data_IF_825044180094
#
_entry.id   IF_825044180094
#
_cell.length_a   1.000
_cell.length_b   1.000
_cell.length_c   1.000
_cell.angle_alpha   90.00
_cell.angle_beta   90.00
_cell.angle_gamma   90.00
#
_symmetry.space_group_name_H-M   'P 1'
#
loop_
_entity.id
_entity.type
_entity.pdbx_description
1 polymer ?
#
# COMPACT_ATOMS: atom_id res chain seq x y z
N UNK A 1 -20.01 17.28 4.56
CA UNK A 1 -18.89 16.47 3.57
C UNK A 1 -19.36 16.10 2.11
N UNK A 2 -18.87 16.86 1.51
CA UNK A 2 -19.77 16.15 -0.40
C UNK A 2 -18.48 15.34 -0.61
N UNK A 3 -19.39 14.12 -1.32
CA UNK A 3 -18.45 12.77 -2.06
C UNK A 3 -19.12 12.87 -3.24
N UNK A 4 -17.60 13.17 -3.69
CA UNK A 4 -17.95 13.24 -5.27
C UNK A 4 -17.79 12.02 -5.81
N UNK A 5 -18.66 11.22 -6.53
CA UNK A 5 -18.58 10.12 -7.40
C UNK A 5 -18.57 10.46 -8.65
N UNK A 6 -17.17 9.23 -9.18
CA UNK A 6 -17.03 9.58 -10.80
C UNK A 6 -16.37 8.08 -11.09
N UNK A 7 -16.96 7.94 -12.70
CA UNK A 7 -16.31 6.61 -13.16
C UNK A 7 -15.07 6.78 -14.42
N UNK A 8 -14.11 6.42 -13.68
CA UNK A 8 -13.22 6.25 -14.57
C UNK A 8 -13.50 5.36 -15.87
N UNK A 9 -13.75 5.90 -16.97
CA UNK A 9 -13.50 5.61 -18.16
C UNK A 9 -12.02 5.34 -19.61
N UNK A 10 -11.86 4.10 -19.52
CA UNK A 10 -10.48 4.00 -20.87
C UNK A 10 -11.03 4.00 -22.05
N UNK A 11 -10.26 5.04 -22.66
CA UNK A 11 -10.31 5.11 -24.42
C UNK A 11 -9.83 3.42 -24.91
N UNK A 12 -9.25 3.07 -24.69
CA UNK A 12 -8.23 1.66 -24.76
C UNK A 12 -7.45 1.41 -23.97
N UNK A 13 -7.01 -0.13 -24.49
CA UNK A 13 -6.55 -0.92 -23.54
C UNK A 13 -5.16 -0.03 -23.20
N UNK A 14 -4.33 0.44 -23.76
CA UNK A 14 -2.99 0.89 -23.76
C UNK A 14 -3.50 2.06 -22.06
N UNK A 15 -4.01 2.99 -22.20
CA UNK A 15 -4.98 3.52 -21.10
C UNK A 15 -5.04 2.93 -19.83
N UNK A 16 -6.05 2.09 -19.76
CA UNK A 16 -5.82 1.08 -19.11
C UNK A 16 -4.73 0.62 -18.26
N UNK A 17 -3.78 0.08 -18.89
CA UNK A 17 -2.60 -0.62 -18.65
C UNK A 17 -1.51 0.62 -17.63
N UNK A 18 -1.39 1.38 -18.09
CA UNK A 18 -0.49 2.61 -18.08
C UNK A 18 -1.37 2.80 -16.43
N UNK A 19 -2.37 3.44 -16.53
CA UNK A 19 -3.20 3.74 -14.98
C UNK A 19 -3.18 2.36 -14.17
N UNK A 20 -3.26 1.34 -14.32
CA UNK A 20 -3.38 -0.11 -13.50
C UNK A 20 -1.80 -0.14 -12.66
N UNK A 21 -0.85 0.44 -13.97
CA UNK A 21 0.87 0.46 -13.65
C UNK A 21 0.60 1.38 -12.42
N UNK A 22 0.43 2.93 -12.56
CA UNK A 22 0.33 3.95 -11.60
C UNK A 22 -0.20 3.14 -10.59
N UNK A 23 -1.40 3.31 -10.48
CA UNK A 23 -2.19 2.87 -9.06
C UNK A 23 -1.67 1.30 -8.38
N UNK A 24 -0.87 1.01 -9.24
CA UNK A 24 0.40 -0.74 -8.71
C UNK A 24 1.32 0.22 -7.70
N UNK A 25 2.02 1.18 -8.51
CA UNK A 25 3.00 1.74 -8.15
C UNK A 25 2.83 2.50 -7.12
N UNK A 26 1.75 3.02 -7.02
CA UNK A 26 1.26 4.08 -5.91
C UNK A 26 0.73 3.39 -4.55
N UNK A 27 0.16 2.28 -4.98
CA UNK A 27 -0.37 1.20 -3.63
C UNK A 27 0.46 1.23 -3.08
N UNK A 28 1.67 0.54 -3.57
CA UNK A 28 3.26 0.03 -3.17
C UNK A 28 4.06 0.80 -2.28
N UNK A 29 3.89 1.56 -3.02
CA UNK A 29 4.89 3.30 -2.44
C UNK A 29 4.02 3.57 -0.70
N UNK A 30 2.61 3.30 -0.69
CA UNK A 30 1.62 3.36 0.46
C UNK A 30 2.04 2.73 1.26
N UNK A 31 2.13 1.47 1.00
CA UNK A 31 2.41 0.15 1.65
C UNK A 31 3.39 0.50 2.28
N UNK A 32 4.91 0.61 1.63
CA UNK A 32 6.39 0.79 1.89
C UNK A 32 6.23 2.10 3.18
N UNK A 33 5.46 3.17 2.70
CA UNK A 33 5.73 4.02 3.79
C UNK A 33 4.78 3.86 5.01
N UNK A 34 3.83 3.00 4.93
CA UNK A 34 3.25 2.70 6.24
C UNK A 34 4.13 1.98 7.13
N UNK A 35 4.46 0.66 6.51
CA UNK A 35 5.68 0.58 7.74
C UNK A 35 7.00 0.80 7.95
N UNK A 36 7.57 1.87 7.24
CA UNK A 36 8.36 2.68 7.78
C UNK A 36 7.98 3.61 8.26
N UNK A 37 6.81 4.19 8.50
CA UNK A 37 6.60 5.20 9.59
C UNK A 37 6.07 4.41 11.15
N UNK A 38 5.92 3.03 11.19
CA UNK A 38 5.72 2.39 12.14
C UNK A 38 6.92 2.11 12.39
N UNK A 39 8.11 1.74 11.81
CA UNK A 39 9.63 1.68 12.34
C UNK A 39 10.23 2.79 12.72
N UNK A 40 9.28 4.15 12.60
CA UNK A 40 9.98 5.46 13.30
C UNK A 40 10.70 6.50 11.84
N UNK A 41 10.26 5.87 10.84
CA UNK A 41 11.06 6.92 9.92
C UNK A 41 10.58 7.81 9.68
N UNK A 42 10.96 8.88 9.75
CA UNK A 42 10.92 10.11 9.43
C UNK A 42 10.08 10.69 7.80
N UNK A 43 8.99 11.70 7.81
CA UNK A 43 8.42 11.77 6.63
C UNK A 43 9.26 12.50 5.70
N UNK A 44 10.27 13.62 5.90
CA UNK A 44 11.19 14.03 4.78
C UNK A 44 12.34 12.89 4.43
N UNK A 45 12.64 12.08 4.83
CA UNK A 45 13.52 10.93 4.58
C UNK A 45 12.94 10.39 3.61
N UNK A 46 11.35 9.64 3.28
CA UNK A 46 10.79 9.29 2.85
C UNK A 46 10.31 10.16 1.55
N UNK A 47 9.92 11.09 1.83
CA UNK A 47 9.83 11.70 0.32
C UNK A 47 11.35 12.14 -0.35
N UNK A 48 12.43 11.81 0.48
CA UNK A 48 13.55 12.34 -0.39
C UNK A 48 14.08 11.10 -1.01
N UNK A 49 13.49 9.78 -0.62
CA UNK A 49 14.02 8.37 -1.34
C UNK A 49 12.66 7.69 -1.72
N UNK A 50 11.52 8.11 -2.10
CA UNK A 50 10.45 7.09 -2.31
C UNK A 50 10.01 7.41 -3.99
N UNK A 51 10.46 8.77 -4.13
CA UNK A 51 10.55 8.69 -6.05
C UNK A 51 11.02 8.19 -6.70
N UNK A 52 12.51 8.18 -6.54
CA UNK A 52 13.35 7.36 -7.43
C UNK A 52 12.53 5.58 -7.13
N UNK A 53 12.93 5.37 -6.00
CA UNK A 53 12.69 3.54 -5.56
C UNK A 53 10.92 3.52 -6.28
N UNK A 54 10.46 3.91 -6.47
CA UNK A 54 9.08 3.35 -7.18
C UNK A 54 8.55 4.34 -8.39
N UNK A 55 9.67 4.94 -8.72
CA UNK A 55 9.21 5.59 -10.21
C UNK A 55 8.00 6.52 -10.25
N UNK A 56 7.64 7.50 -8.86
CA UNK A 56 6.44 8.67 -8.71
C UNK A 56 7.25 9.72 -8.97
N UNK A 57 6.25 10.89 -9.11
CA UNK A 57 6.35 12.49 -8.93
C UNK A 57 6.17 12.23 -7.35
N UNK A 58 7.13 12.88 -7.24
CA UNK A 58 7.14 14.01 -5.78
C UNK A 58 5.69 14.12 -5.30
N UNK A 59 4.76 14.37 -5.69
CA UNK A 59 3.52 15.06 -5.53
C UNK A 59 2.93 13.93 -4.96
N UNK A 60 2.66 12.96 -5.76
CA UNK A 60 1.89 11.67 -5.58
C UNK A 60 2.53 10.78 -4.37
N UNK A 61 3.79 10.75 -4.36
CA UNK A 61 4.96 9.86 -3.82
C UNK A 61 4.50 10.75 -2.08
N UNK A 62 4.63 12.08 -1.89
CA UNK A 62 4.10 12.80 -0.88
C UNK A 62 2.18 12.69 -0.19
N UNK A 63 1.69 12.28 -0.93
CA UNK A 63 0.23 11.90 -0.81
C UNK A 63 0.29 10.60 -0.54
N UNK A 64 1.15 9.75 -0.90
CA UNK A 64 1.48 8.33 -0.56
C UNK A 64 1.59 8.10 1.23
N UNK A 65 2.57 9.02 1.35
CA UNK A 65 3.25 9.28 3.07
C UNK A 65 1.65 9.59 3.50
N UNK A 66 1.29 10.76 3.35
CA UNK A 66 0.15 11.25 3.95
C UNK A 66 -0.60 10.34 4.24
N UNK A 67 -1.35 9.49 3.09
CA UNK A 67 -2.43 8.39 3.26
C UNK A 67 -2.41 7.85 4.23
N UNK A 68 -0.73 7.04 4.38
CA UNK A 68 -0.12 6.17 5.00
C UNK A 68 -0.10 6.49 6.75
N UNK A 69 -0.20 7.65 7.06
CA UNK A 69 0.32 8.52 8.49
C UNK A 69 -1.15 8.31 8.92
N UNK A 70 -2.07 8.97 8.11
CA UNK A 70 -3.60 8.99 8.50
C UNK A 70 -4.30 7.82 8.15
N UNK A 71 -3.82 6.71 7.75
CA UNK A 71 -4.30 5.45 8.17
C UNK A 71 -3.80 4.95 9.68
N UNK A 72 -2.72 5.30 9.88
CA UNK A 72 -1.96 4.91 11.03
C UNK A 72 -2.14 5.67 12.24
N UNK A 73 -2.81 6.71 12.27
CA UNK A 73 -3.37 7.30 13.02
C UNK A 73 -5.04 7.17 13.35
N UNK A 74 -5.45 6.85 12.33
CA UNK A 74 -7.06 6.45 12.65
C UNK A 74 -7.00 5.01 13.29
N UNK A 75 -5.84 4.04 12.76
CA UNK A 75 -5.69 2.62 13.62
C UNK A 75 -5.32 2.97 14.92
N UNK A 76 -4.73 3.99 15.29
CA UNK A 76 -4.43 4.01 16.90
C UNK A 76 -5.74 4.56 17.50
N UNK A 77 -6.35 5.65 17.16
CA UNK A 77 -7.73 6.34 17.55
C UNK A 77 -8.65 5.17 17.84
N UNK A 78 -8.54 4.31 17.29
CA UNK A 78 -9.42 3.20 16.94
C UNK A 78 -9.40 1.91 17.72
N UNK A 79 -7.74 1.89 18.54
CA UNK A 79 -7.35 1.08 19.31
C UNK A 79 -6.87 -0.32 18.77
N UNK A 80 -6.71 -0.40 17.39
CA UNK A 80 -6.36 -1.43 16.34
C UNK A 80 -5.26 -1.64 17.01
N UNK A 81 -4.69 -2.74 16.61
CA UNK A 81 -2.86 -2.77 16.78
C UNK A 81 -2.77 -2.47 14.99
N UNK A 82 -1.63 -1.73 14.66
CA UNK A 82 -1.41 -1.04 13.28
C UNK A 82 -0.09 -1.52 12.74
N UNK A 83 0.19 -2.84 13.55
CA UNK A 83 1.40 -3.76 13.04
C UNK A 83 0.66 -4.82 12.22
N UNK A 84 -1.19 -5.52 12.22
CA UNK A 84 -2.24 -5.92 11.97
C UNK A 84 -2.30 -5.47 10.46
N UNK A 85 -1.47 -4.96 9.53
CA UNK A 85 -1.78 -4.24 8.46
C UNK A 85 -1.17 -5.91 7.32
N UNK A 86 -2.16 -6.73 7.36
CA UNK A 86 -1.62 -8.04 5.68
C UNK A 86 -2.17 -7.14 4.35
N UNK A 87 -1.11 -7.26 4.24
CA UNK A 87 -1.19 -6.69 2.55
C UNK A 87 -1.61 -8.15 1.63
N UNK A 88 -3.26 -8.22 1.57
CA UNK A 88 -3.17 -8.97 0.78
C UNK A 88 -4.70 -9.74 1.92
N UNK A 89 -5.63 -9.60 1.35
CA UNK A 89 -6.91 -9.48 2.66
C UNK A 89 -6.84 -11.39 3.38
N UNK A 90 -7.40 -11.52 4.64
CA UNK A 90 -7.17 -12.54 5.32
C UNK A 90 -7.29 -14.02 4.50
N UNK A 91 -7.91 -13.92 3.50
CA UNK A 91 -8.08 -15.35 2.79
C UNK A 91 -6.81 -15.45 1.98
N UNK A 92 -6.10 -14.76 1.42
CA UNK A 92 -4.88 -14.66 0.12
C UNK A 92 -3.72 -15.17 1.91
N UNK A 93 -3.86 -14.51 3.13
CA UNK A 93 -3.11 -14.63 4.11
C UNK A 93 -3.23 -16.24 4.72
N UNK A 94 -4.45 -16.55 4.34
CA UNK A 94 -4.68 -18.19 4.81
C UNK A 94 -4.20 -18.98 3.90
N UNK A 95 -4.48 -18.63 2.71
CA UNK A 95 -3.80 -19.35 1.30
C UNK A 95 -2.43 -19.87 1.15
N UNK A 96 -1.85 -18.59 1.55
CA UNK A 96 -0.13 -18.87 1.95
C UNK A 96 0.71 -19.08 2.56
N UNK A 97 0.00 -19.15 3.97
CA UNK A 97 0.32 -20.32 5.34
C UNK A 97 0.21 -21.91 5.18
N UNK A 98 -0.73 -22.25 4.14
CA UNK A 98 -0.90 -23.42 3.87
C UNK A 98 -0.18 -24.08 3.40
N UNK A 99 1.20 -23.62 2.49
CA UNK A 99 2.00 -24.01 1.36
C UNK A 99 3.31 -23.36 1.48
N UNK A 100 3.44 -22.08 2.30
CA UNK A 100 5.21 -21.46 2.32
C UNK A 100 5.61 -21.16 3.68
N UNK A 101 4.78 -21.91 4.94
CA UNK A 101 5.31 -21.50 6.26
C UNK A 101 5.65 -23.01 6.98
N UNK A 102 5.72 -24.10 6.57
CA UNK A 102 5.38 -25.36 6.82
C UNK A 102 7.01 -26.11 6.15
N UNK A 103 7.30 -26.05 4.85
CA UNK A 103 7.69 -26.59 4.33
C UNK A 103 7.79 -27.92 3.67
N UNK A 104 8.43 -28.91 3.27
CA UNK A 104 7.86 -30.42 2.88
C UNK A 104 7.55 -31.08 3.46
N UNK A 105 7.07 -30.50 4.85
CA UNK A 105 6.31 -31.74 6.03
C UNK A 105 4.99 -31.75 5.43
N UNK A 106 4.06 -31.45 4.65
CA UNK A 106 2.90 -31.97 3.88
C UNK A 106 2.75 -32.28 2.84
N UNK A 107 3.75 -33.57 2.37
CA UNK A 107 3.87 -34.69 1.75
C UNK A 107 2.94 -35.66 2.43
N UNK A 108 2.35 -35.80 2.69
CA UNK A 108 1.56 -37.14 2.92
C UNK A 108 -0.24 -37.21 2.78
#
# INVERSE_FOLDING_TARGET
MIVIQAKLIFLNQQAKQIVLDLMRRWSSCMRFAYNRLLEGEKRADLKRKLPQVFNLNSRYVDDAIMKARSTLESAKELGKSPRKVIFGGKKLFRKLQKHHLNGKAYEK
#
